data_IF_143947882207
#
_entry.id   IF_143947882207
#
_cell.length_a   1.000
_cell.length_b   1.000
_cell.length_c   1.000
_cell.angle_alpha   90.00
_cell.angle_beta   90.00
_cell.angle_gamma   90.00
#
_symmetry.space_group_name_H-M   'P 1'
#
loop_
_entity.id
_entity.type
_entity.pdbx_description
1 polymer ?
#
# COMPACT_ATOMS: atom_id res chain seq x y z
N UNK A 1 -0.50 24.17 -46.36
CA UNK A 1 -0.06 24.56 -45.68
C UNK A 1 -1.36 23.73 -44.93
N UNK A 2 -0.77 22.55 -44.12
CA UNK A 2 -1.20 21.30 -43.30
C UNK A 2 -0.95 20.17 -43.49
N UNK A 3 0.65 19.61 -43.89
CA UNK A 3 1.24 18.50 -43.72
C UNK A 3 1.59 17.91 -43.21
N UNK A 4 2.86 19.03 -42.48
CA UNK A 4 3.67 19.09 -41.95
C UNK A 4 4.05 18.29 -40.36
N UNK A 5 2.45 18.79 -39.46
CA UNK A 5 2.29 18.77 -38.56
C UNK A 5 2.12 17.12 -37.89
N UNK A 6 1.84 16.59 -38.77
CA UNK A 6 1.50 14.74 -38.87
C UNK A 6 2.74 13.89 -38.16
N UNK A 7 3.94 14.24 -38.96
CA UNK A 7 5.21 13.75 -38.14
C UNK A 7 5.84 13.95 -37.16
N UNK A 8 5.77 15.66 -36.75
CA UNK A 8 6.57 16.06 -35.72
C UNK A 8 5.77 15.58 -34.50
N UNK A 9 4.57 15.53 -34.83
CA UNK A 9 3.70 14.67 -33.43
C UNK A 9 4.08 13.38 -33.14
N UNK A 10 3.93 12.69 -34.45
CA UNK A 10 4.51 11.19 -34.08
C UNK A 10 6.07 10.97 -33.25
N UNK A 11 6.88 12.08 -33.78
CA UNK A 11 8.65 11.87 -33.07
C UNK A 11 8.50 12.80 -31.58
N UNK A 12 7.11 13.53 -31.37
CA UNK A 12 7.59 14.10 -30.14
C UNK A 12 7.31 12.88 -29.10
N UNK A 13 6.20 11.92 -29.44
CA UNK A 13 5.62 10.94 -28.43
C UNK A 13 6.50 9.86 -28.38
N UNK A 14 7.57 9.44 -29.35
CA UNK A 14 8.63 8.93 -28.78
C UNK A 14 9.62 9.14 -27.76
N UNK A 15 9.90 10.52 -27.98
CA UNK A 15 10.93 11.26 -26.58
C UNK A 15 10.64 11.01 -25.67
N UNK A 16 8.94 11.15 -25.54
CA UNK A 16 8.54 11.04 -23.86
C UNK A 16 8.80 9.61 -23.27
N UNK A 17 8.53 8.48 -23.99
CA UNK A 17 8.81 7.39 -23.01
C UNK A 17 10.10 6.70 -22.74
N UNK A 18 11.25 7.62 -22.26
CA UNK A 18 12.58 7.25 -21.77
C UNK A 18 12.59 6.85 -20.53
N UNK A 19 11.70 7.31 -19.66
CA UNK A 19 11.39 7.48 -18.35
C UNK A 19 9.86 6.84 -17.58
N UNK A 20 9.61 6.11 -18.19
CA UNK A 20 8.24 4.86 -17.88
C UNK A 20 8.60 3.53 -17.18
N UNK A 21 8.33 3.30 -15.82
CA UNK A 21 8.56 2.15 -15.33
C UNK A 21 8.24 0.92 -16.23
N UNK A 22 9.72 0.24 -16.34
CA UNK A 22 9.50 -1.27 -16.95
C UNK A 22 8.15 -1.90 -16.36
N UNK A 23 7.64 -2.43 -17.14
CA UNK A 23 6.72 -3.62 -16.92
C UNK A 23 7.37 -4.66 -15.88
N UNK A 24 6.82 -5.35 -14.79
CA UNK A 24 6.91 -6.31 -14.27
C UNK A 24 6.52 -7.59 -15.04
N UNK A 25 5.79 -7.73 -15.52
CA UNK A 25 5.73 -8.70 -16.48
C UNK A 25 4.90 -10.48 -15.90
N UNK A 26 4.43 -9.61 -14.57
CA UNK A 26 3.67 -10.67 -13.69
C UNK A 26 2.86 -9.28 -12.45
N UNK A 27 1.29 -9.68 -12.95
CA UNK A 27 0.35 -8.67 -12.27
C UNK A 27 -0.25 -9.67 -10.91
N UNK A 28 0.16 -9.40 -9.92
CA UNK A 28 -0.59 -10.18 -9.01
C UNK A 28 -2.15 -10.11 -8.62
N UNK A 29 -2.32 -8.79 -8.56
CA UNK A 29 -3.46 -8.12 -8.85
C UNK A 29 -4.72 -8.72 -9.81
N UNK A 30 -4.76 -9.43 -10.95
CA UNK A 30 -4.95 -10.29 -11.83
C UNK A 30 -5.66 -11.47 -11.84
N UNK A 31 -4.84 -12.14 -10.85
CA UNK A 31 -5.26 -13.49 -10.05
C UNK A 31 -6.35 -13.16 -8.76
N UNK A 32 -6.30 -11.89 -8.69
CA UNK A 32 -7.74 -12.33 -7.53
C UNK A 32 -9.40 -11.38 -7.67
N UNK A 33 -10.09 -11.92 -7.56
CA UNK A 33 -11.19 -11.05 -8.14
C UNK A 33 -11.46 -10.18 -6.78
N UNK A 34 -11.63 -9.12 -7.21
CA UNK A 34 -12.81 -7.76 -6.28
C UNK A 34 -13.53 -8.47 -5.52
N UNK A 35 -13.82 -8.53 -4.10
CA UNK A 35 -14.96 -8.96 -3.26
C UNK A 35 -15.38 -7.54 -2.87
N UNK A 36 -16.53 -7.58 -2.20
CA UNK A 36 -17.06 -6.65 -1.35
C UNK A 36 -16.30 -6.29 -0.27
N UNK A 37 -16.79 -4.44 0.48
CA UNK A 37 -16.20 -4.64 1.30
C UNK A 37 -16.18 -5.29 2.30
N UNK A 38 -17.63 -5.32 3.09
CA UNK A 38 -18.12 -6.22 4.04
C UNK A 38 -18.12 -7.73 4.11
N UNK A 39 -17.50 -8.17 2.73
CA UNK A 39 -16.83 -10.09 2.56
C UNK A 39 -15.54 -9.93 3.71
N UNK A 40 -14.70 -9.10 3.26
CA UNK A 40 -13.19 -9.17 3.96
C UNK A 40 -13.07 -8.24 5.14
N UNK A 41 -14.03 -7.26 5.44
CA UNK A 41 -13.24 -6.01 6.51
C UNK A 41 -14.86 -5.53 7.07
N UNK A 42 -14.24 -4.93 8.16
CA UNK A 42 -15.45 -4.06 9.10
C UNK A 42 -14.69 -3.13 9.51
N UNK A 43 -15.67 -1.74 10.18
CA UNK A 43 -15.33 -1.27 10.41
C UNK A 43 -14.22 -1.38 12.06
N UNK A 44 -13.26 -0.57 12.49
CA UNK A 44 -12.42 -0.78 13.42
C UNK A 44 -12.43 0.60 14.20
N UNK A 45 -12.95 1.72 14.27
CA UNK A 45 -13.57 3.07 14.82
C UNK A 45 -13.56 3.66 13.80
N UNK A 46 -14.86 5.28 14.18
CA UNK A 46 -14.73 6.03 13.46
C UNK A 46 -15.84 5.68 12.73
N UNK A 47 -16.68 4.64 12.99
CA UNK A 47 -17.83 4.34 11.67
C UNK A 47 -18.51 5.66 11.35
N UNK A 48 -19.05 6.83 11.87
CA UNK A 48 -20.04 7.77 11.65
C UNK A 48 -18.74 8.20 10.61
N UNK A 49 -17.36 8.07 10.14
CA UNK A 49 -16.88 8.47 9.07
C UNK A 49 -16.44 7.59 8.18
N UNK A 50 -17.42 6.59 7.71
CA UNK A 50 -17.61 5.52 7.23
C UNK A 50 -18.28 5.91 5.75
N UNK A 51 -18.12 5.40 4.61
CA UNK A 51 -19.75 5.43 3.79
C UNK A 51 -18.93 4.47 2.40
N UNK A 52 -20.03 3.56 3.14
CA UNK A 52 -19.78 2.36 1.72
C UNK A 52 -20.34 2.48 0.85
N UNK A 53 -20.03 2.07 -0.85
CA UNK A 53 -21.08 2.15 -1.47
C UNK A 53 -22.17 1.46 -1.49
N UNK A 54 -23.39 1.77 -2.17
CA UNK A 54 -24.56 0.94 -1.85
C UNK A 54 -24.72 -0.75 -2.83
N UNK A 55 -23.38 -1.10 -3.18
CA UNK A 55 -23.15 -2.10 -3.66
C UNK A 55 -22.02 -2.97 -2.71
N UNK A 56 -21.65 -1.92 -1.85
CA UNK A 56 -20.23 -1.94 -1.24
C UNK A 56 -19.28 -2.71 -1.66
N UNK A 57 -18.82 -2.57 -3.09
CA UNK A 57 -17.39 -2.99 -3.70
C UNK A 57 -16.61 -1.37 -3.52
N UNK A 58 -16.75 -0.01 -2.88
CA UNK A 58 -16.23 0.68 -2.76
C UNK A 58 -16.53 1.22 -1.30
N UNK A 59 -15.48 1.33 -0.44
CA UNK A 59 -15.23 2.38 1.24
C UNK A 59 -15.04 3.62 0.79
N UNK A 60 -15.83 5.18 1.08
CA UNK A 60 -15.16 6.23 1.47
C UNK A 60 -14.89 6.36 3.09
N UNK A 61 -13.30 6.95 3.71
CA UNK A 61 -13.15 6.70 5.35
C UNK A 61 -12.96 8.68 5.06
N UNK A 62 -13.17 9.27 5.96
CA UNK A 62 -12.59 10.34 5.85
C UNK A 62 -12.45 10.85 7.88
N UNK A 63 -11.48 11.79 7.48
CA UNK A 63 -11.12 12.79 8.62
C UNK A 63 -11.18 13.96 8.81
N UNK A 64 -11.96 14.64 9.54
CA UNK A 64 -12.11 15.95 10.47
C UNK A 64 -11.87 16.46 11.76
N UNK A 65 -12.15 17.45 12.30
CA UNK A 65 -11.31 18.14 13.79
C UNK A 65 -11.98 16.80 14.66
N UNK A 66 -13.52 16.16 14.37
CA UNK A 66 -14.15 15.24 15.34
C UNK A 66 -13.76 13.76 15.25
N UNK A 67 -12.95 13.62 14.56
CA UNK A 67 -12.81 12.02 14.25
C UNK A 67 -11.91 11.28 13.08
N UNK A 68 -10.96 10.78 12.94
CA UNK A 68 -10.77 10.12 11.76
C UNK A 68 -11.46 8.99 11.32
N UNK A 69 -10.57 7.92 10.53
CA UNK A 69 -11.52 6.73 10.86
C UNK A 69 -10.70 5.27 10.35
N UNK A 70 -11.26 3.97 10.38
CA UNK A 70 -10.36 3.15 10.06
C UNK A 70 -11.08 1.88 9.77
N UNK A 71 -10.68 0.54 9.15
CA UNK A 71 -11.41 -0.61 8.80
C UNK A 71 -10.65 -1.70 9.30
N UNK A 72 -10.70 -2.83 9.17
CA UNK A 72 -10.03 -4.11 9.79
C UNK A 72 -10.71 -5.25 8.93
N UNK A 73 -9.70 -6.22 8.73
CA UNK A 73 -9.99 -7.52 8.41
C UNK A 73 -10.68 -7.97 9.02
N UNK A 74 -11.48 -9.24 8.36
CA UNK A 74 -12.57 -10.16 9.49
C UNK A 74 -11.83 -10.95 10.02
N UNK A 75 -11.08 -11.37 9.27
CA UNK A 75 -9.89 -12.52 9.70
C UNK A 75 -8.48 -11.94 9.79
N UNK A 76 -7.56 -13.06 10.26
CA UNK A 76 -6.04 -12.94 10.23
C UNK A 76 -5.50 -14.15 9.57
N UNK A 77 -4.10 -13.36 9.35
CA UNK A 77 -3.73 -14.67 7.82
C UNK A 77 -2.87 -14.92 8.55
N UNK A 78 -2.13 -16.12 7.65
CA UNK A 78 -0.55 -15.96 8.04
C UNK A 78 0.08 -15.89 7.12
N UNK A 79 -0.22 -16.12 6.11
CA UNK A 79 0.34 -15.16 4.74
C UNK A 79 -1.08 -14.61 3.40
N UNK A 80 -0.38 -13.70 2.36
CA UNK A 80 -1.54 -13.44 1.79
C UNK A 80 -1.29 -12.83 0.84
N UNK A 81 -2.10 -11.90 -0.30
CA UNK A 81 -2.35 -11.01 -1.12
C UNK A 81 -2.81 -10.02 -0.63
N UNK A 82 -3.15 -8.79 -0.40
CA UNK A 82 -3.92 -8.04 0.34
C UNK A 82 -3.92 -6.73 -0.63
N UNK A 83 -4.82 -6.29 -1.21
CA UNK A 83 -5.04 -5.16 -2.49
C UNK A 83 -5.77 -4.13 -2.71
N UNK A 84 -6.17 -3.18 -2.68
CA UNK A 84 -7.19 -2.22 -2.76
C UNK A 84 -6.57 -1.22 -3.40
N UNK A 85 -7.53 -0.49 -4.69
CA UNK A 85 -7.47 0.51 -5.02
C UNK A 85 -7.45 1.53 -4.13
N UNK A 86 -6.60 2.56 -4.03
CA UNK A 86 -6.86 4.06 -3.51
C UNK A 86 -6.58 5.04 -3.94
N UNK A 87 -7.77 6.39 -4.02
CA UNK A 87 -7.75 7.60 -3.96
C UNK A 87 -7.70 8.27 -3.18
N UNK A 88 -6.71 9.34 -2.91
CA UNK A 88 -6.24 10.33 -1.75
C UNK A 88 -6.99 11.55 -2.48
N UNK A 89 -7.72 12.45 -1.91
CA UNK A 89 -8.03 13.93 -1.84
C UNK A 89 -6.62 15.16 -2.06
N UNK A 90 -7.17 15.62 -3.39
CA UNK A 90 -6.05 16.79 -3.92
C UNK A 90 -6.16 17.84 -2.87
N UNK A 91 -5.02 18.82 -3.09
CA UNK A 91 -5.39 19.82 -2.52
C UNK A 91 -4.08 19.92 -0.86
N UNK A 92 -4.56 20.61 -0.53
CA UNK A 92 -3.96 20.56 1.07
C UNK A 92 -3.64 19.39 1.74
N UNK A 93 -3.04 18.76 2.18
CA UNK A 93 -3.43 17.34 2.71
C UNK A 93 -2.00 17.47 3.59
N UNK A 94 -1.13 18.17 3.78
CA UNK A 94 -0.38 17.71 4.77
C UNK A 94 -0.15 17.14 6.27
N UNK A 95 0.21 16.53 7.09
CA UNK A 95 -0.45 15.80 8.31
C UNK A 95 -1.20 15.09 8.44
N UNK A 96 -1.56 14.57 7.24
CA UNK A 96 -2.73 13.90 7.23
C UNK A 96 -2.30 12.24 6.52
N UNK A 97 -2.84 11.16 6.92
CA UNK A 97 -1.79 10.05 6.77
C UNK A 97 -2.92 8.99 6.21
N UNK A 98 -2.65 8.65 5.11
CA UNK A 98 -4.09 7.30 4.75
C UNK A 98 -2.78 6.21 4.38
N UNK A 99 -3.07 5.28 5.06
CA UNK A 99 -2.89 3.94 5.54
C UNK A 99 -3.54 2.80 4.87
N UNK A 100 -2.86 2.11 4.55
CA UNK A 100 -3.45 0.00 4.29
C UNK A 100 -2.34 -0.42 4.69
N UNK A 101 -2.71 -1.18 5.22
CA UNK A 101 -1.23 -2.28 6.33
C UNK A 101 -1.84 -3.19 6.89
N UNK A 102 -0.74 -4.18 6.80
CA UNK A 102 -0.42 -5.60 7.73
C UNK A 102 -0.16 -5.20 8.93
N UNK A 103 -0.73 -5.71 10.23
CA UNK A 103 -0.32 -5.59 11.17
C UNK A 103 -1.07 -6.49 12.51
N UNK A 104 -0.03 -6.91 13.50
CA UNK A 104 -0.62 -7.79 14.52
C UNK A 104 -0.90 -7.19 15.81
N UNK A 105 -0.66 -5.45 15.72
CA UNK A 105 -0.68 -4.74 16.68
C UNK A 105 -1.84 -4.97 17.86
N UNK A 106 -2.81 -5.26 17.78
CA UNK A 106 -4.11 -5.43 18.47
C UNK A 106 -3.77 -7.02 19.20
N UNK A 107 -2.71 -7.79 19.17
CA UNK A 107 -2.34 -9.11 19.58
C UNK A 107 -0.90 -8.91 20.15
N UNK A 108 -0.51 -8.36 19.67
CA UNK A 108 1.33 -8.26 19.43
C UNK A 108 1.83 -6.97 18.98
N UNK A 109 1.87 -5.59 19.44
CA UNK A 109 2.62 -4.45 18.60
C UNK A 109 3.34 -4.15 18.31
N UNK A 110 3.17 -4.24 16.66
CA UNK A 110 4.03 -4.04 15.66
C UNK A 110 4.23 -4.27 14.46
N UNK A 111 4.55 -3.34 13.51
CA UNK A 111 4.78 -3.67 11.72
C UNK A 111 3.56 -3.98 10.75
N UNK A 112 3.59 -3.48 9.59
CA UNK A 112 3.04 -2.92 8.31
C UNK A 112 4.03 -3.21 6.94
N UNK A 113 3.23 -3.58 5.33
CA UNK A 113 3.32 -3.36 4.42
C UNK A 113 2.46 -3.43 3.15
N UNK A 114 3.03 -2.88 1.95
CA UNK A 114 2.16 -2.63 0.73
C UNK A 114 2.72 -3.50 -0.54
N UNK A 115 2.27 -3.04 -2.12
CA UNK A 115 2.07 -3.57 -3.14
C UNK A 115 2.62 -2.60 -4.16
N UNK A 116 3.05 -3.51 -5.64
CA UNK A 116 3.84 -3.43 -6.60
C UNK A 116 5.47 -3.73 -5.36
N UNK A 117 6.65 -4.47 -6.27
CA UNK A 117 7.94 -4.21 -4.70
C UNK A 117 8.70 -3.21 -5.26
N UNK A 118 8.05 -2.29 -4.55
CA UNK A 118 8.82 -0.88 -3.84
C UNK A 118 10.00 -1.58 -3.41
N UNK A 119 9.58 -2.29 -2.44
CA UNK A 119 10.72 -2.84 -0.95
C UNK A 119 9.91 -4.51 -1.23
N UNK A 120 11.55 -5.35 -1.12
CA UNK A 120 11.11 -6.69 -0.24
C UNK A 120 11.89 -7.00 0.86
N UNK A 121 11.39 -7.56 2.07
CA UNK A 121 12.02 -7.35 3.11
C UNK A 121 11.89 -9.11 2.99
N UNK A 122 13.42 -9.64 3.20
CA UNK A 122 13.53 -10.91 3.43
C UNK A 122 14.00 -11.24 4.66
N UNK A 123 13.10 -12.56 5.55
CA UNK A 123 14.06 -13.45 6.39
C UNK A 123 15.26 -13.60 6.26
N UNK A 124 16.01 -12.43 6.71
CA UNK A 124 17.71 -13.31 6.60
C UNK A 124 18.41 -13.49 8.22
N UNK A 125 17.67 -12.46 9.12
CA UNK A 125 17.83 -12.72 10.40
C UNK A 125 16.43 -13.42 11.37
N UNK A 126 17.04 -14.27 12.24
CA UNK A 126 15.54 -14.45 13.18
C UNK A 126 15.36 -13.78 14.46
N UNK A 127 13.81 -13.57 13.69
CA UNK A 127 13.20 -12.06 15.32
C UNK A 127 13.05 -10.92 13.99
N UNK A 128 13.94 -11.01 13.31
CA UNK A 128 13.45 -9.34 12.09
C UNK A 128 11.97 -9.29 11.09
N UNK A 129 11.87 -10.62 10.77
CA UNK A 129 10.75 -10.96 10.31
C UNK A 129 9.47 -11.16 10.46
N UNK A 130 7.69 -10.48 10.40
CA UNK A 130 6.69 -11.11 10.35
C UNK A 130 6.73 -12.34 10.82
N UNK A 131 6.86 -13.28 11.99
CA UNK A 131 6.29 -14.75 11.38
C UNK A 131 4.89 -15.10 12.30
N UNK A 132 4.50 -14.24 12.46
CA UNK A 132 2.77 -14.27 13.22
C UNK A 132 1.92 -13.92 12.39
N UNK A 133 0.37 -13.99 12.80
CA UNK A 133 -0.76 -14.39 12.39
C UNK A 133 -1.01 -12.44 11.89
N UNK A 134 -1.76 -11.85 11.13
CA UNK A 134 -2.04 -9.98 11.01
C UNK A 134 -3.07 -10.43 10.03
N UNK A 135 -3.82 -9.60 10.83
CA UNK A 135 -5.02 -8.40 10.14
C UNK A 135 -4.53 -7.64 8.92
N UNK A 136 -5.08 -7.29 8.06
CA UNK A 136 -5.23 -6.06 7.42
C UNK A 136 -6.20 -4.78 7.52
N UNK A 137 -5.27 -3.65 7.89
CA UNK A 137 -6.07 -2.23 7.79
C UNK A 137 -6.33 -1.48 6.89
N UNK A 138 -6.91 -0.63 6.83
CA UNK A 138 -6.97 0.83 6.69
C UNK A 138 -7.84 1.88 7.51
N UNK A 139 -6.70 3.19 7.24
CA UNK A 139 -7.08 4.24 7.85
C UNK A 139 -6.82 5.35 7.51
N UNK A 140 -7.34 6.65 8.02
CA UNK A 140 -7.10 7.91 8.02
C UNK A 140 -6.95 8.30 8.96
N UNK A 141 -5.96 9.38 9.65
CA UNK A 141 -5.49 10.11 10.80
C UNK A 141 -4.72 10.97 10.94
N UNK A 142 -4.66 12.11 11.73
CA UNK A 142 -3.92 13.37 11.69
C UNK A 142 -2.16 12.80 12.26
N UNK A 143 -1.46 12.77 11.74
CA UNK A 143 0.16 12.45 11.96
C UNK A 143 0.95 13.71 11.73
N UNK A 144 0.37 14.60 11.63
CA UNK A 144 0.71 16.70 12.05
C UNK A 144 2.36 16.83 12.49
N UNK A 145 2.41 15.87 13.63
CA UNK A 145 3.87 15.17 14.25
C UNK A 145 4.94 15.27 13.47
N UNK A 146 4.92 14.51 12.46
CA UNK A 146 5.94 14.13 11.71
C UNK A 146 5.78 13.56 10.03
N UNK A 147 4.48 13.31 9.86
CA UNK A 147 3.53 13.51 8.10
C UNK A 147 4.38 14.26 6.87
N UNK A 148 4.46 15.31 7.03
CA UNK A 148 5.05 16.22 6.15
C UNK A 148 6.23 17.02 6.76
N UNK A 149 7.02 16.73 6.06
CA UNK A 149 8.16 17.65 6.31
C UNK A 149 8.86 17.23 7.70
N UNK A 150 8.91 15.99 8.63
CA UNK A 150 9.25 15.61 9.76
C UNK A 150 8.49 16.65 10.68
N UNK A 151 6.97 16.72 10.48
CA UNK A 151 6.02 17.53 10.82
C UNK A 151 6.09 19.65 11.06
N UNK A 152 6.73 19.53 9.60
CA UNK A 152 6.96 21.21 9.37
C UNK A 152 5.32 21.67 8.95
N UNK A 153 4.88 20.57 8.29
CA UNK A 153 3.21 21.46 7.54
C UNK A 153 2.49 20.06 8.12
N UNK A 154 1.45 20.78 8.77
CA UNK A 154 0.80 19.94 9.71
C UNK A 154 -0.73 19.85 9.01
N UNK A 155 -1.41 19.55 9.83
CA UNK A 155 -3.13 18.99 8.85
C UNK A 155 -3.84 20.70 9.74
N UNK A 156 -4.13 20.96 8.84
CA UNK A 156 -5.08 22.44 8.49
C UNK A 156 -6.71 21.84 8.27
N UNK A 157 -7.18 21.78 9.26
CA UNK A 157 -8.93 21.55 9.09
C UNK A 157 -10.05 22.70 8.58
N UNK A 158 -9.39 23.39 8.08
CA UNK A 158 -10.11 24.35 7.25
C UNK A 158 -10.32 23.86 6.15
N UNK A 159 -9.38 22.59 5.26
CA UNK A 159 -9.38 21.95 4.35
C UNK A 159 -10.25 20.47 4.34
N UNK A 160 -10.99 20.67 5.50
CA UNK A 160 -12.06 19.44 6.11
C UNK A 160 -12.93 19.21 5.28
N UNK A 161 -13.56 18.03 4.99
CA UNK A 161 -12.87 17.13 5.45
C UNK A 161 -12.18 16.19 4.61
N UNK A 162 -11.11 15.52 4.99
CA UNK A 162 -9.59 14.95 3.91
C UNK A 162 -10.33 13.50 3.96
N UNK A 163 -10.70 13.39 2.79
CA UNK A 163 -11.33 12.06 2.12
C UNK A 163 -10.64 11.46 1.81
N UNK A 164 -10.39 9.27 1.66
CA UNK A 164 -9.34 8.73 0.92
C UNK A 164 -10.99 7.49 0.61
N UNK A 165 -10.91 7.66 -0.66
CA UNK A 165 -11.88 6.20 -1.38
C UNK A 165 -11.09 4.80 -1.71
N UNK A 166 -11.68 4.04 -1.45
CA UNK A 166 -10.88 2.66 -1.59
C UNK A 166 -11.89 1.81 -2.14
N UNK A 167 -11.89 1.03 -3.44
CA UNK A 167 -12.34 0.04 -4.39
C UNK A 167 -11.52 -0.81 -4.93
N UNK A 168 -12.34 -1.79 -5.73
CA UNK A 168 -11.36 -3.26 -5.90
C UNK A 168 -10.40 -3.73 -4.67
N UNK A 169 -11.11 -3.80 -3.40
CA UNK A 169 -10.52 -4.76 -2.65
C UNK A 169 -10.61 -6.50 -2.70
N UNK A 170 -9.13 -6.78 -2.43
CA UNK A 170 -8.44 -7.98 -3.03
C UNK A 170 -7.93 -8.66 -1.51
N UNK A 171 -8.60 -9.75 -1.40
CA UNK A 171 -7.79 -10.32 -0.52
C UNK A 171 -7.65 -11.89 -0.93
N UNK A 172 -6.56 -12.82 -0.90
CA UNK A 172 -5.89 -13.99 -0.82
C UNK A 172 -5.10 -14.56 -0.12
N UNK A 173 -5.19 -16.16 0.05
CA UNK A 173 -4.30 -16.54 1.11
C UNK A 173 -4.58 -17.30 2.08
N UNK A 174 -4.07 -17.51 2.67
CA UNK A 174 -4.52 -18.43 4.29
C UNK A 174 -4.68 -18.23 5.59
N UNK A 175 -5.87 -18.30 5.64
CA UNK A 175 -6.16 -17.53 7.17
C UNK A 175 -5.82 -18.86 8.42
N UNK A 176 -5.50 -18.23 9.77
CA UNK A 176 -4.98 -18.51 10.61
C UNK A 176 -6.34 -20.44 10.92
N UNK A 177 -7.44 -20.43 10.58
CA UNK A 177 -8.28 -21.52 10.29
C UNK A 177 -7.87 -22.14 9.15
N UNK A 178 -7.32 -21.76 7.83
CA UNK A 178 -7.30 -22.68 6.55
C UNK A 178 -6.82 -24.07 6.82
N UNK A 179 -7.11 -24.80 6.13
CA UNK A 179 -6.34 -26.01 6.18
C UNK A 179 -5.29 -25.88 6.04
N UNK A 180 -4.55 -27.22 6.06
CA UNK A 180 -2.55 -27.52 5.76
C UNK A 180 -2.75 -27.52 4.02
N UNK A 181 -3.77 -27.60 3.87
CA UNK A 181 -3.53 -27.52 1.76
C UNK A 181 -3.94 -26.45 0.92
N UNK A 182 -3.78 -25.39 2.11
CA UNK A 182 -3.98 -23.99 2.03
C UNK A 182 -2.08 -23.61 1.34
N UNK A 183 -1.67 -22.79 0.39
CA UNK A 183 -0.66 -22.66 0.18
C UNK A 183 -0.54 -21.05 0.11
N UNK A 184 0.94 -20.28 0.15
CA UNK A 184 1.11 -18.96 0.10
C UNK A 184 0.71 -18.71 -1.33
N UNK A 185 0.40 -17.73 -1.69
CA UNK A 185 0.46 -16.44 -2.74
C UNK A 185 1.26 -16.81 -3.53
N UNK A 186 1.45 -16.99 -5.09
CA UNK A 186 2.82 -16.86 -5.52
C UNK A 186 3.52 -15.44 -5.99
N UNK A 187 4.56 -15.15 -5.64
CA UNK A 187 5.10 -13.68 -6.27
C UNK A 187 4.86 -13.61 -7.27
N UNK A 188 5.32 -14.77 -8.25
CA UNK A 188 5.20 -14.69 -9.57
C UNK A 188 4.77 -15.47 -10.56
N UNK A 189 4.95 -15.95 -11.58
CA UNK A 189 4.49 -16.55 -12.43
C UNK A 189 5.11 -17.84 -12.43
N UNK A 190 6.69 -18.57 -11.67
CA UNK A 190 6.62 -19.12 -11.57
C UNK A 190 7.41 -19.80 -9.80
N UNK A 191 6.02 -19.04 -9.03
CA UNK A 191 6.38 -19.58 -7.74
C UNK A 191 6.44 -18.29 -6.45
N UNK A 192 7.14 -18.19 -5.40
CA UNK A 192 7.07 -17.92 -4.54
C UNK A 192 8.56 -16.52 -4.47
N UNK A 193 9.41 -16.37 -5.44
CA UNK A 193 10.40 -15.38 -5.72
C UNK A 193 10.16 -14.46 -6.86
N UNK A 194 10.35 -13.11 -6.85
CA UNK A 194 10.24 -12.53 -8.09
C UNK A 194 10.98 -12.75 -9.35
N UNK A 195 10.62 -12.47 -10.24
CA UNK A 195 11.08 -12.53 -11.36
C UNK A 195 12.00 -11.76 -12.14
N UNK A 196 13.53 -12.07 -13.04
CA UNK A 196 14.02 -10.72 -13.04
C UNK A 196 13.31 -9.69 -13.59
N UNK A 197 12.45 -9.88 -14.31
CA UNK A 197 11.94 -8.73 -14.66
C UNK A 197 10.78 -8.05 -13.44
N UNK A 198 10.27 -8.42 -12.40
CA UNK A 198 9.61 -7.83 -11.54
C UNK A 198 11.08 -6.77 -10.47
N UNK A 199 11.77 -8.03 -10.31
CA UNK A 199 13.00 -7.05 -9.78
C UNK A 199 13.59 -5.83 -10.43
N UNK A 200 13.82 -5.91 -11.61
CA UNK A 200 14.57 -4.51 -12.76
C UNK A 200 13.04 -3.39 -12.40
N UNK A 201 11.93 -3.65 -12.35
CA UNK A 201 10.66 -2.92 -12.21
C UNK A 201 10.93 -2.33 -10.43
N UNK A 202 11.16 -2.68 -9.69
CA UNK A 202 11.81 -2.34 -8.17
C UNK A 202 12.96 -1.57 -8.30
N UNK A 203 13.98 -2.32 -8.72
CA UNK A 203 15.02 -1.35 -8.86
C UNK A 203 14.89 -0.14 -9.67
N UNK A 204 14.27 0.01 -10.17
CA UNK A 204 13.89 1.52 -11.38
C UNK A 204 12.81 2.18 -10.71
N UNK A 205 12.45 1.75 -9.66
CA UNK A 205 11.24 2.32 -8.83
C UNK A 205 11.95 3.08 -7.95
N UNK A 206 13.06 2.19 -7.03
CA UNK A 206 13.92 2.49 -5.97
C UNK A 206 15.05 3.24 -6.56
N UNK A 207 15.55 3.38 -7.83
CA UNK A 207 16.01 4.62 -8.39
C UNK A 207 15.66 5.56 -8.66
N UNK A 208 14.41 5.98 -9.18
CA UNK A 208 13.79 7.13 -9.36
C UNK A 208 12.81 7.76 -8.18
N UNK A 209 12.40 7.35 -7.35
CA UNK A 209 11.16 7.62 -6.40
C UNK A 209 11.66 7.55 -5.27
N UNK A 210 12.92 6.70 -4.76
CA UNK A 210 13.32 6.54 -3.31
C UNK A 210 13.76 7.80 -3.15
N UNK A 211 13.41 8.33 -1.99
CA UNK A 211 13.68 9.97 -1.10
C UNK A 211 14.31 9.11 0.27
N UNK A 212 14.14 8.11 0.88
CA UNK A 212 14.83 7.79 2.40
C UNK A 212 14.63 6.11 2.26
N UNK A 213 16.14 5.29 2.62
CA UNK A 213 15.96 4.31 3.00
C UNK A 213 17.23 3.94 4.33
N UNK A 214 16.36 3.73 5.23
CA UNK A 214 16.87 3.57 6.98
C UNK A 214 18.22 3.05 6.94
N UNK A 215 18.77 1.85 6.05
CA UNK A 215 19.67 1.24 5.94
C UNK A 215 20.98 2.09 5.84
N UNK A 216 20.31 3.19 4.80
CA UNK A 216 21.76 4.00 4.32
C UNK A 216 21.85 5.37 5.39
N UNK A 217 20.71 5.72 6.16
CA UNK A 217 21.06 6.34 7.04
C UNK A 217 21.99 6.46 8.07
N UNK A 218 22.70 7.21 8.23
CA UNK A 218 24.32 7.43 9.21
C UNK A 218 24.15 7.73 10.08
N UNK A 219 22.50 8.45 10.92
CA UNK A 219 21.92 8.68 12.18
C UNK A 219 21.46 7.77 12.62
N UNK A 220 21.13 6.60 12.38
CA UNK A 220 20.62 5.35 12.58
C UNK A 220 22.10 4.52 13.19
N UNK A 221 21.41 4.16 14.27
CA UNK A 221 22.43 2.86 14.95
C UNK A 221 21.95 1.32 14.13
N UNK A 222 22.76 1.07 13.67
CA UNK A 222 23.66 -0.10 12.50
C UNK A 222 23.11 -1.58 13.49
N UNK A 223 23.33 -1.36 14.73
CA UNK A 223 23.56 -2.17 15.23
C UNK A 223 22.07 -2.74 15.67
N UNK A 224 20.89 -2.30 15.64
CA UNK A 224 19.34 -2.24 15.50
C UNK A 224 18.87 -2.66 14.53
N UNK A 225 19.46 -2.60 13.76
CA UNK A 225 19.06 -3.03 11.88
C UNK A 225 20.00 -4.31 11.48
N UNK A 226 20.48 -5.30 11.58
CA UNK A 226 21.51 -6.14 11.78
C UNK A 226 20.79 -6.65 10.32
N UNK A 227 19.46 -6.49 9.64
CA UNK A 227 19.59 -7.16 8.44
C UNK A 227 19.14 -5.99 7.05
N UNK A 228 19.87 -5.08 7.15
CA UNK A 228 20.78 -4.48 6.75
C UNK A 228 22.09 -4.82 6.66
#
# INVERSE_FOLDING_TARGET
>A
MDSLLLPFLLFVVLFHCTNAQPSPGYYPSSKFRSIAFSQGYSNLWGSQHQSPSQDQSALTIWLDKSSGSGFKSIKSYRNGYFGASMKVQAGYTAGVNNAFYLSNNQQYPGFYVDDIPIRRYENKVDGTFPDREMWMYGSIWDASDWATDNGKYRADYQYQPFAVHFTNFKIGGCTTDSSTSCHPVPASGTGSVLSDQQYQAMLWAQKNSMTYYYCQDSSKDRSLYPEC
#
